data_IF_578702502967
#
_entry.id   IF_578702502967
#
_cell.length_a   1.000
_cell.length_b   1.000
_cell.length_c   1.000
_cell.angle_alpha   90.00
_cell.angle_beta   90.00
_cell.angle_gamma   90.00
#
_symmetry.space_group_name_H-M   'P 1'
#
loop_
_entity.id
_entity.type
_entity.pdbx_description
1 polymer ?
#
# COMPACT_ATOMS: atom_id res chain seq x y z
N UNK A 1 -19.16 -6.01 13.99
CA UNK A 1 -19.08 -5.61 12.61
C UNK A 1 -18.63 -4.08 12.55
N UNK A 2 -17.52 -3.47 12.07
CA UNK A 2 -17.20 -2.01 12.26
C UNK A 2 -15.96 -2.49 10.77
N UNK A 3 -16.20 -2.43 9.58
CA UNK A 3 -15.30 -2.79 8.56
C UNK A 3 -14.38 -0.88 8.44
N UNK A 4 -13.70 -0.65 7.60
CA UNK A 4 -12.84 0.09 7.67
C UNK A 4 -13.52 1.18 6.67
N UNK A 5 -14.12 2.66 6.99
CA UNK A 5 -15.34 3.39 6.43
C UNK A 5 -14.05 4.24 6.15
N UNK A 6 -13.63 4.56 4.63
CA UNK A 6 -12.52 5.50 3.87
C UNK A 6 -13.23 5.98 2.84
N UNK A 7 -12.85 7.81 2.83
CA UNK A 7 -13.72 8.32 2.09
C UNK A 7 -12.68 9.91 1.93
N UNK A 8 -12.20 9.33 0.09
CA UNK A 8 -11.10 10.26 -0.23
C UNK A 8 -11.87 11.19 -0.95
N UNK A 9 -11.29 12.56 -1.90
CA UNK A 9 -11.96 13.44 -2.64
C UNK A 9 -10.73 14.17 -3.16
N UNK A 10 -10.85 14.32 -4.53
CA UNK A 10 -9.51 14.97 -5.40
C UNK A 10 -8.62 13.92 -5.65
N UNK A 11 -8.35 12.61 -4.90
CA UNK A 11 -7.39 11.67 -5.47
C UNK A 11 -7.22 11.43 -7.42
N UNK A 12 -6.31 11.48 -7.44
CA UNK A 12 -5.92 11.16 -9.14
C UNK A 12 -4.66 10.49 -9.19
N UNK A 13 -5.06 9.66 -10.12
CA UNK A 13 -4.14 9.01 -10.39
C UNK A 13 -3.25 8.25 -9.15
N UNK A 14 -4.36 7.75 -8.21
CA UNK A 14 -3.88 6.68 -6.95
C UNK A 14 -4.08 5.33 -7.66
N UNK A 15 -2.81 4.64 -6.73
CA UNK A 15 -2.92 3.08 -6.92
C UNK A 15 -3.64 2.79 -5.02
N UNK A 16 -4.67 1.75 -5.26
CA UNK A 16 -5.33 1.36 -3.52
C UNK A 16 -5.18 0.05 -3.19
N UNK A 17 -4.80 -0.08 -2.52
CA UNK A 17 -4.15 -2.07 -1.95
C UNK A 17 -4.93 -1.56 -0.40
N UNK A 18 -6.29 -2.77 -0.28
CA UNK A 18 -7.08 -2.91 0.39
C UNK A 18 -6.72 -4.21 1.06
N UNK A 19 -5.80 -4.36 2.18
CA UNK A 19 -5.97 -5.84 2.69
C UNK A 19 -6.21 -5.26 4.23
N UNK A 20 -7.03 -7.07 5.21
CA UNK A 20 -7.17 -7.41 6.07
C UNK A 20 -6.19 -6.51 7.52
N UNK A 21 -5.07 -5.91 7.27
CA UNK A 21 -3.89 -5.60 7.79
C UNK A 21 -4.15 -3.85 7.81
N UNK A 22 -4.14 -3.62 6.58
CA UNK A 22 -3.50 -2.19 6.04
C UNK A 22 -4.44 -2.06 4.84
N UNK A 23 -4.39 -0.58 4.42
CA UNK A 23 -4.96 0.40 3.75
C UNK A 23 -3.77 0.94 2.72
N UNK A 24 -3.21 0.92 2.16
CA UNK A 24 -2.50 1.78 0.84
C UNK A 24 -3.06 2.81 -0.36
N UNK A 25 -2.73 3.63 -0.04
CA UNK A 25 -2.94 4.65 -1.13
C UNK A 25 -1.59 5.34 -1.84
N UNK A 26 -1.35 5.00 -2.59
CA UNK A 26 0.18 6.08 -3.35
C UNK A 26 -0.57 6.71 -4.64
N UNK A 27 0.02 7.61 -4.82
CA UNK A 27 0.40 8.33 -5.93
C UNK A 27 0.96 7.44 -7.48
N UNK A 28 0.67 6.86 -8.45
CA UNK A 28 0.84 6.13 -9.67
C UNK A 28 2.13 6.70 -10.23
N UNK A 29 3.01 7.71 -9.78
CA UNK A 29 4.12 7.80 -10.16
C UNK A 29 5.10 7.43 -9.55
N UNK A 30 4.88 7.09 -8.13
CA UNK A 30 5.43 7.00 -7.05
C UNK A 30 5.63 5.10 -7.06
N UNK A 31 5.00 4.22 -7.85
CA UNK A 31 5.05 2.94 -8.00
C UNK A 31 6.37 1.83 -7.70
N UNK A 32 7.14 3.04 -8.17
CA UNK A 32 8.78 2.52 -7.85
C UNK A 32 9.28 2.84 -6.50
N UNK A 33 8.53 3.28 -5.89
CA UNK A 33 9.15 3.74 -4.51
C UNK A 33 8.36 3.00 -3.74
N UNK A 34 6.81 2.21 -3.80
CA UNK A 34 6.27 1.42 -3.10
C UNK A 34 6.58 -0.16 -3.38
N UNK A 35 7.27 -0.65 -4.54
CA UNK A 35 8.63 -2.20 -4.31
C UNK A 35 9.22 -1.78 -3.51
N UNK A 36 10.10 -0.64 -3.76
CA UNK A 36 11.30 -0.78 -2.43
C UNK A 36 11.01 -0.86 -1.08
N UNK A 37 9.83 -0.13 -0.56
CA UNK A 37 8.81 0.08 0.17
C UNK A 37 8.38 -1.53 1.18
N UNK A 38 8.31 -2.06 -0.12
CA UNK A 38 7.38 -3.71 0.11
C UNK A 38 8.60 -4.52 0.53
N UNK A 39 9.68 -4.37 -0.51
CA UNK A 39 11.02 -4.88 -0.21
C UNK A 39 11.33 -4.99 0.88
N UNK A 40 11.52 -3.63 1.48
CA UNK A 40 12.55 -3.80 2.49
C UNK A 40 11.26 -3.99 4.20
N UNK A 41 9.66 -3.79 3.87
CA UNK A 41 9.23 -4.50 4.75
C UNK A 41 9.31 -6.32 4.92
N UNK A 42 9.30 -6.72 3.75
CA UNK A 42 9.36 -7.82 3.44
C UNK A 42 11.17 -8.87 4.35
N UNK A 43 11.82 -7.89 4.12
CA UNK A 43 13.57 -7.59 4.67
C UNK A 43 13.03 -8.23 6.20
N UNK A 44 12.43 -6.59 6.63
CA UNK A 44 12.10 -6.88 8.01
C UNK A 44 11.50 -7.66 8.85
N UNK A 45 10.68 -8.46 8.29
CA UNK A 45 9.86 -9.23 8.65
C UNK A 45 10.04 -10.79 8.28
N UNK A 46 11.65 -10.80 7.58
CA UNK A 46 12.49 -12.30 7.26
C UNK A 46 11.86 -13.37 6.30
N UNK A 47 10.76 -12.40 5.70
CA UNK A 47 9.98 -12.68 4.31
C UNK A 47 10.95 -13.10 3.23
N UNK A 48 10.60 -14.18 2.32
CA UNK A 48 11.58 -13.73 1.10
C UNK A 48 11.34 -13.46 0.20
N UNK A 49 12.50 -12.75 -0.84
CA UNK A 49 11.97 -11.78 -1.82
C UNK A 49 11.57 -12.77 -2.87
N UNK A 50 10.49 -13.05 -3.41
CA UNK A 50 10.16 -13.51 -4.63
C UNK A 50 10.58 -12.66 -6.14
#
# INVERSE_FOLDING_TARGET
DGGKLVVAKGLQDFIVVDTPDALLLCPRNEEQWVKQLVSQLKTDRGEPLV
#
